data_IF_004297690658
#
_entry.id   IF_004297690658
#
_cell.length_a   1.000
_cell.length_b   1.000
_cell.length_c   1.000
_cell.angle_alpha   90.00
_cell.angle_beta   90.00
_cell.angle_gamma   90.00
#
_symmetry.space_group_name_H-M   'P 1'
#
loop_
_entity.id
_entity.type
_entity.pdbx_description
1 polymer ?
#
# COMPACT_ATOMS: atom_id res chain seq x y z
N UNK A 1 12.12 -59.82 12.64
CA UNK A 1 12.33 -58.77 11.57
C UNK A 1 11.58 -57.44 11.25
N UNK A 2 10.31 -58.02 10.85
CA UNK A 2 9.15 -57.05 10.22
C UNK A 2 8.67 -55.79 11.44
N UNK A 3 8.96 -56.05 13.15
CA UNK A 3 8.48 -55.32 13.59
C UNK A 3 9.07 -54.25 13.93
N UNK A 4 10.29 -54.07 13.83
CA UNK A 4 11.12 -52.55 14.15
C UNK A 4 11.08 -51.40 12.58
N UNK A 5 10.68 -52.16 11.76
CA UNK A 5 10.42 -51.82 9.99
C UNK A 5 9.18 -51.05 10.48
N UNK A 6 7.83 -51.68 11.00
CA UNK A 6 7.07 -50.74 11.24
C UNK A 6 7.06 -49.79 12.05
N UNK A 7 7.69 -49.68 13.18
CA UNK A 7 7.76 -48.71 13.82
C UNK A 7 8.54 -47.49 13.32
N UNK A 8 9.89 -47.88 12.31
CA UNK A 8 10.39 -46.97 11.77
C UNK A 8 9.69 -46.35 10.96
N UNK A 9 8.81 -46.44 9.59
CA UNK A 9 7.45 -46.25 9.20
C UNK A 9 7.14 -44.88 9.89
N UNK A 10 6.35 -45.54 10.90
CA UNK A 10 5.60 -44.73 11.67
C UNK A 10 6.44 -43.56 12.47
N UNK A 11 7.24 -43.76 12.53
CA UNK A 11 8.27 -42.00 13.02
C UNK A 11 8.28 -41.39 11.88
N UNK A 12 8.31 -41.91 10.78
CA UNK A 12 8.63 -41.35 9.30
C UNK A 12 7.23 -40.91 9.04
N UNK A 13 6.37 -41.44 9.26
CA UNK A 13 4.55 -40.40 8.98
C UNK A 13 4.09 -39.69 10.03
N UNK A 14 4.78 -40.08 11.40
CA UNK A 14 4.50 -39.04 12.30
C UNK A 14 5.59 -37.57 11.94
N UNK A 15 6.52 -37.93 11.62
CA UNK A 15 7.29 -36.67 11.03
C UNK A 15 6.85 -35.65 10.12
N UNK A 16 6.89 -36.27 8.95
CA UNK A 16 6.15 -36.28 8.00
C UNK A 16 4.66 -35.44 8.25
N UNK A 17 3.87 -35.92 9.14
CA UNK A 17 2.27 -35.60 9.44
C UNK A 17 2.79 -33.91 10.35
N UNK A 18 3.71 -33.81 11.06
CA UNK A 18 4.41 -32.44 11.86
C UNK A 18 4.79 -31.56 11.28
N UNK A 19 5.75 -31.85 10.14
CA UNK A 19 6.27 -30.97 9.50
C UNK A 19 5.38 -30.38 8.26
N UNK A 20 4.91 -30.77 8.11
CA UNK A 20 3.11 -30.57 6.87
C UNK A 20 2.36 -29.64 7.73
N UNK A 21 1.52 -30.15 8.89
CA UNK A 21 1.43 -29.48 10.01
C UNK A 21 1.56 -27.62 10.30
N UNK A 22 3.24 -28.03 10.87
CA UNK A 22 3.55 -27.18 10.88
C UNK A 22 4.19 -25.76 9.47
N UNK A 23 3.69 -26.36 8.78
CA UNK A 23 3.87 -25.32 7.33
C UNK A 23 2.70 -24.46 7.21
N UNK A 24 1.71 -25.32 7.73
CA UNK A 24 0.42 -24.86 7.79
C UNK A 24 -0.09 -23.88 8.43
N UNK A 25 0.84 -24.50 9.88
CA UNK A 25 0.36 -23.28 10.84
C UNK A 25 1.17 -21.98 10.86
N UNK A 26 2.90 -21.92 10.07
CA UNK A 26 3.31 -20.71 9.39
C UNK A 26 2.78 -20.25 8.62
N UNK A 27 1.78 -20.90 7.38
CA UNK A 27 1.22 -19.66 6.83
C UNK A 27 -0.13 -18.97 7.49
N UNK A 28 -0.85 -19.77 8.07
CA UNK A 28 -1.68 -18.83 8.91
C UNK A 28 -1.15 -17.44 9.68
N UNK A 29 -0.26 -17.93 10.39
CA UNK A 29 0.58 -17.01 11.42
C UNK A 29 1.27 -15.64 10.19
N UNK A 30 1.43 -15.74 8.79
CA UNK A 30 1.85 -14.85 8.04
C UNK A 30 0.09 -14.71 7.22
N UNK A 31 -0.30 -14.67 6.75
CA UNK A 31 -1.76 -14.43 6.37
C UNK A 31 -2.44 -12.99 6.45
N UNK A 32 -2.46 -12.39 5.64
CA UNK A 32 -3.26 -11.19 5.80
C UNK A 32 -4.51 -11.25 6.36
N UNK A 33 -4.97 -10.06 7.38
CA UNK A 33 -6.25 -9.80 7.95
C UNK A 33 -7.59 -9.58 7.47
N UNK A 34 -7.66 -8.92 6.32
CA UNK A 34 -8.40 -8.52 5.44
C UNK A 34 -8.44 -8.75 3.71
N UNK A 35 -9.24 -9.49 2.67
CA UNK A 35 -9.35 -9.76 1.54
C UNK A 35 -8.97 -8.43 1.11
N UNK A 36 -7.64 -8.12 0.38
CA UNK A 36 -7.84 -6.57 -0.22
C UNK A 36 -7.23 -6.82 -1.76
N UNK A 37 -7.81 -5.65 -2.62
CA UNK A 37 -7.79 -6.50 -4.09
C UNK A 37 -7.33 -5.05 -4.77
N UNK A 38 -7.23 -4.66 -5.82
CA UNK A 38 -6.04 -3.77 -6.91
C UNK A 38 -7.37 -2.96 -7.52
N UNK A 39 -8.54 -3.03 -7.33
CA UNK A 39 -9.66 -2.60 -7.89
C UNK A 39 -10.07 -0.78 -7.73
N UNK A 40 -10.18 -0.03 -8.76
CA UNK A 40 -10.41 0.82 -8.34
C UNK A 40 -11.17 1.48 -9.05
N UNK A 41 -12.09 2.50 -8.07
CA UNK A 41 -12.84 3.66 -9.26
C UNK A 41 -12.11 4.68 -10.31
N UNK A 42 -12.07 5.06 -11.38
CA UNK A 42 -11.44 5.93 -11.79
C UNK A 42 -11.80 7.52 -11.25
N UNK A 43 -11.07 8.32 -11.03
CA UNK A 43 -11.18 9.36 -10.28
C UNK A 43 -11.05 10.20 -11.51
N UNK A 44 -12.44 11.27 -11.40
CA UNK A 44 -12.44 12.03 -12.46
C UNK A 44 -12.23 13.39 -12.09
N UNK A 45 -10.97 13.88 -12.52
CA UNK A 45 -10.24 14.95 -12.47
C UNK A 45 -11.20 16.28 -13.13
N UNK A 46 -12.03 15.88 -14.39
CA UNK A 46 -12.98 16.74 -14.73
C UNK A 46 -14.12 16.89 -13.91
N UNK A 47 -14.90 16.12 -13.08
CA UNK A 47 -15.56 16.09 -12.00
C UNK A 47 -15.58 17.00 -11.07
N UNK A 48 -13.97 17.02 -10.51
CA UNK A 48 -13.62 17.78 -8.83
C UNK A 48 -13.15 19.38 -9.77
N UNK A 49 -13.26 19.65 -11.30
CA UNK A 49 -12.71 20.80 -11.78
C UNK A 49 -14.04 21.51 -11.93
N UNK A 50 -14.92 20.96 -12.12
CA UNK A 50 -16.33 21.33 -12.21
C UNK A 50 -17.02 21.57 -10.86
N UNK A 51 -16.64 20.96 -9.24
CA UNK A 51 -17.05 21.53 -7.64
C UNK A 51 -15.89 22.38 -7.72
N UNK A 52 -14.75 22.63 -8.16
CA UNK A 52 -13.83 24.01 -8.09
C UNK A 52 -14.84 25.08 -8.86
N UNK A 53 -15.27 25.07 -9.68
CA UNK A 53 -16.14 26.31 -10.42
C UNK A 53 -17.52 26.50 -9.73
N UNK A 54 -18.06 25.67 -9.32
CA UNK A 54 -19.39 25.36 -9.19
C UNK A 54 -19.11 26.15 -7.15
N UNK A 55 -17.67 26.14 -6.44
CA UNK A 55 -17.60 26.08 -5.07
C UNK A 55 -17.04 27.92 -4.96
N UNK A 56 -16.94 28.44 -6.24
CA UNK A 56 -15.59 29.38 -6.33
C UNK A 56 -14.37 29.34 -5.73
N UNK A 57 -13.99 28.12 -5.64
CA UNK A 57 -12.48 28.44 -4.89
C UNK A 57 -11.53 27.49 -5.77
N UNK A 58 -10.42 28.28 -6.06
CA UNK A 58 -9.16 27.33 -6.25
C UNK A 58 -8.82 25.72 -5.74
N UNK A 59 -9.22 25.27 -5.08
CA UNK A 59 -9.13 24.05 -4.16
C UNK A 59 -9.55 22.67 -4.69
N UNK A 60 -8.56 21.81 -4.94
CA UNK A 60 -8.84 20.14 -5.23
C UNK A 60 -9.11 19.53 -3.94
N UNK A 61 -10.20 19.05 -3.85
CA UNK A 61 -10.45 17.98 -2.48
C UNK A 61 -10.17 16.91 -2.62
N UNK A 62 -9.19 16.10 -2.32
CA UNK A 62 -9.08 14.79 -2.15
C UNK A 62 -9.55 13.76 -1.04
N UNK A 63 -10.91 13.29 -1.31
CA UNK A 63 -10.84 12.17 -0.24
C UNK A 63 -9.95 10.84 -0.23
N UNK A 64 -10.19 10.20 0.93
CA UNK A 64 -9.58 8.99 1.15
C UNK A 64 -9.28 8.03 0.35
N UNK A 65 -11.22 7.89 -0.71
CA UNK A 65 -11.65 7.12 -1.58
C UNK A 65 -10.77 7.71 -2.66
N UNK A 66 -10.79 8.85 -3.37
CA UNK A 66 -9.93 9.12 -4.53
C UNK A 66 -8.07 9.01 -4.38
N UNK A 67 -7.75 9.25 -2.92
CA UNK A 67 -6.49 8.99 -2.95
C UNK A 67 -6.09 7.43 -3.03
N UNK A 68 -7.11 6.22 -2.35
CA UNK A 68 -6.96 5.03 -2.37
C UNK A 68 -7.06 4.76 -3.78
N UNK A 69 -8.11 5.18 -4.60
CA UNK A 69 -7.97 4.76 -6.45
C UNK A 69 -6.76 5.61 -7.15
N UNK A 70 -6.60 6.40 -6.68
CA UNK A 70 -5.45 6.63 -7.55
C UNK A 70 -4.22 6.21 -7.51
N UNK A 71 -3.51 5.87 -6.12
CA UNK A 71 -2.48 5.34 -5.68
C UNK A 71 -2.66 3.52 -6.36
N UNK A 72 -3.94 3.38 -6.31
CA UNK A 72 -3.90 1.63 -7.31
C UNK A 72 -3.50 2.09 -8.43
N UNK A 73 -4.80 3.19 -9.30
CA UNK A 73 -4.11 2.97 -10.29
C UNK A 73 -2.67 3.53 -11.16
N UNK A 74 -2.24 4.18 -10.51
CA UNK A 74 -0.91 4.43 -10.43
C UNK A 74 -0.08 2.86 -10.75
N UNK A 75 -0.25 2.34 -9.29
CA UNK A 75 -0.04 0.59 -9.33
C UNK A 75 0.39 -0.23 -10.47
N UNK A 76 -0.98 -0.27 -11.05
CA UNK A 76 -1.91 -0.93 -12.18
C UNK A 76 -1.15 -0.65 -13.31
N UNK A 77 -0.78 1.53 -13.73
CA UNK A 77 -0.15 1.33 -14.74
C UNK A 77 1.55 1.46 -14.98
N UNK A 78 1.74 1.67 -13.45
CA UNK A 78 3.37 1.27 -13.14
C UNK A 78 3.44 0.38 -12.35
N UNK A 79 3.77 -0.62 -12.84
CA UNK A 79 3.93 -1.55 -11.30
C UNK A 79 5.28 -0.87 -10.76
N UNK A 80 4.94 -1.00 -8.98
CA UNK A 80 6.31 -0.72 -8.37
C UNK A 80 7.15 -1.70 -8.82
N UNK A 81 8.74 -1.61 -8.71
CA UNK A 81 9.44 -2.60 -8.95
C UNK A 81 9.84 -3.45 -7.38
N UNK A 82 8.59 -4.18 -7.33
CA UNK A 82 8.59 -5.69 -6.37
C UNK A 82 9.76 -6.23 -6.63
N UNK A 83 10.60 -7.02 -5.44
CA UNK A 83 11.30 -7.93 -5.57
C UNK A 83 10.69 -8.88 -6.22
N UNK A 84 11.20 -9.72 -6.90
CA UNK A 84 11.16 -10.63 -7.99
C UNK A 84 10.45 -11.67 -7.41
N UNK A 85 10.82 -12.20 -6.19
CA UNK A 85 10.08 -13.01 -5.53
C UNK A 85 8.45 -12.75 -4.58
N UNK A 86 8.07 -11.69 -4.90
CA UNK A 86 6.86 -10.97 -4.37
C UNK A 86 5.46 -10.55 -5.35
N UNK A 87 4.82 -10.90 -5.23
CA UNK A 87 3.54 -10.34 -5.89
C UNK A 87 2.54 -9.70 -4.69
N UNK A 88 1.96 -8.51 -5.51
CA UNK A 88 1.23 -7.70 -4.58
C UNK A 88 -0.66 -7.97 -5.49
N UNK A 89 -0.97 -8.80 -4.40
CA UNK A 89 -2.06 -9.14 -4.32
C UNK A 89 -3.64 -8.14 -4.30
N UNK A 90 -3.28 -7.24 -3.32
CA UNK A 90 -4.00 -5.91 -3.18
C UNK A 90 -3.29 -5.05 -2.11
N UNK A 91 -4.13 -3.85 -2.20
CA UNK A 91 -4.02 -2.64 -1.02
C UNK A 91 -4.95 -2.00 -1.04
N UNK A 92 -4.68 -1.14 0.44
CA UNK A 92 -5.57 -0.15 0.57
C UNK A 92 -4.77 1.31 1.56
N UNK A 93 -5.35 2.09 0.92
CA UNK A 93 -4.24 2.81 1.37
C UNK A 93 -5.51 3.84 2.07
N UNK A 94 -4.78 4.57 3.20
CA UNK A 94 -5.51 5.47 4.43
C UNK A 94 -4.98 6.81 4.68
N UNK A 95 -5.49 7.97 4.61
CA UNK A 95 -4.92 9.34 5.19
C UNK A 95 -5.28 9.39 6.28
N UNK A 96 -4.60 9.73 6.85
CA UNK A 96 -4.33 10.17 8.12
C UNK A 96 -3.77 11.41 8.76
N UNK A 97 -4.11 12.61 8.66
CA UNK A 97 -3.02 13.67 8.95
C UNK A 97 -2.20 13.77 7.87
N UNK A 98 -0.96 14.42 8.22
CA UNK A 98 0.28 13.86 7.60
C UNK A 98 0.60 12.64 6.90
N UNK A 99 0.20 11.67 7.52
CA UNK A 99 0.20 9.99 6.84
C UNK A 99 -0.58 9.42 6.22
N UNK A 100 0.10 8.76 5.46
CA UNK A 100 -0.23 7.99 4.51
C UNK A 100 -0.03 5.78 4.82
N UNK A 101 -1.31 5.67 5.04
CA UNK A 101 -1.26 4.47 6.15
C UNK A 101 -1.49 3.26 4.59
N UNK A 102 -0.64 2.82 4.41
CA UNK A 102 -0.71 1.03 3.25
C UNK A 102 -0.76 -0.43 3.81
N UNK A 103 -1.93 -0.73 3.28
CA UNK A 103 -2.28 -2.30 4.21
C UNK A 103 -1.93 -2.85 2.77
N UNK A 104 -1.09 -3.80 2.52
CA UNK A 104 -0.76 -4.57 1.29
C UNK A 104 -0.74 -6.10 1.65
N UNK A 105 -1.62 -6.33 0.94
CA UNK A 105 -1.37 -8.12 0.64
C UNK A 105 -0.34 -8.55 -0.30
N UNK A 106 0.24 -9.55 -0.01
CA UNK A 106 1.07 -9.53 -1.08
C UNK A 106 0.94 -11.62 -0.95
N UNK A 107 1.85 -11.87 -1.76
CA UNK A 107 2.20 -13.57 -2.09
C UNK A 107 3.65 -13.71 -2.15
N UNK A 108 4.38 -14.55 -1.21
CA UNK A 108 5.64 -14.39 -1.44
C UNK A 108 5.94 -15.69 -2.30
N UNK A 109 7.16 -15.91 -3.36
CA UNK A 109 7.06 -16.92 -4.20
C UNK A 109 5.86 -17.80 -4.27
N UNK A 110 4.49 -17.43 -4.53
CA UNK A 110 3.33 -18.06 -5.20
C UNK A 110 2.63 -18.60 -3.84
N UNK A 111 3.12 -18.66 -2.84
CA UNK A 111 2.29 -20.10 -1.74
C UNK A 111 2.33 -19.33 -1.00
N UNK A 112 3.08 -18.21 -0.29
CA UNK A 112 3.02 -17.75 1.20
C UNK A 112 2.57 -16.24 1.02
N UNK A 113 0.66 -15.91 1.39
CA UNK A 113 0.41 -14.63 2.00
C UNK A 113 0.66 -14.49 2.80
N UNK A 114 1.31 -13.09 2.93
CA UNK A 114 1.62 -12.02 3.76
C UNK A 114 1.08 -10.37 4.00
N UNK A 115 0.32 -10.34 4.81
CA UNK A 115 -0.10 -8.52 5.22
C UNK A 115 1.01 -8.28 5.83
N UNK A 116 0.91 -6.50 4.93
CA UNK A 116 1.89 -5.22 5.54
C UNK A 116 1.66 -4.51 5.75
N UNK A 117 1.97 -3.67 6.49
CA UNK A 117 1.56 -2.55 6.74
C UNK A 117 2.64 -1.52 6.52
N UNK A 118 2.67 -0.48 6.03
CA UNK A 118 3.68 0.81 5.90
C UNK A 118 3.13 1.78 6.25
N UNK A 119 3.73 2.90 7.06
CA UNK A 119 3.15 3.86 6.56
C UNK A 119 4.13 5.35 6.39
N UNK A 120 3.89 5.91 5.66
CA UNK A 120 4.79 6.95 5.17
C UNK A 120 4.55 8.75 5.85
N UNK A 121 4.97 8.81 6.15
CA UNK A 121 5.09 10.73 6.47
C UNK A 121 4.46 11.57 4.90
N UNK A 122 3.77 12.02 4.44
CA UNK A 122 3.63 12.73 3.27
C UNK A 122 4.29 14.40 3.79
N UNK A 123 4.76 14.95 3.03
CA UNK A 123 5.34 15.98 2.77
C UNK A 123 5.30 16.91 1.27
N UNK A 124 4.59 18.01 1.51
CA UNK A 124 4.53 18.85 0.13
C UNK A 124 5.85 19.74 0.07
N UNK A 125 6.64 19.86 -0.50
CA UNK A 125 8.26 20.22 -1.19
C UNK A 125 8.05 20.72 -2.61
N UNK A 126 7.28 22.00 -2.94
CA UNK A 126 7.17 22.42 -4.46
C UNK A 126 8.27 22.26 -5.15
N UNK A 127 8.47 21.58 -6.16
CA UNK A 127 7.20 20.85 -6.81
C UNK A 127 6.71 19.46 -6.81
N UNK A 128 7.62 18.26 -5.79
CA UNK A 128 7.21 17.96 -5.12
C UNK A 128 6.25 17.42 -3.69
N UNK A 129 5.76 16.08 -4.33
CA UNK A 129 5.39 15.19 -3.15
C UNK A 129 5.90 14.23 -3.11
N UNK A 130 6.30 14.32 -1.50
CA UNK A 130 7.69 13.60 -0.45
C UNK A 130 6.88 12.37 0.14
N UNK A 131 6.97 11.19 0.00
CA UNK A 131 6.36 10.43 1.61
C UNK A 131 7.96 9.94 1.78
N UNK A 132 7.91 9.85 3.27
CA UNK A 132 8.97 9.51 3.84
C UNK A 132 8.73 8.64 4.93
N UNK A 133 9.32 7.13 4.63
CA UNK A 133 9.16 6.07 5.11
C UNK A 133 9.13 5.98 7.19
N UNK A 134 7.91 5.67 7.85
CA UNK A 134 8.08 5.73 9.22
C UNK A 134 8.08 4.74 10.09
N UNK A 135 7.17 3.51 9.25
CA UNK A 135 7.37 2.10 9.23
C UNK A 135 7.15 1.28 8.44
N UNK A 136 7.93 -0.03 8.96
CA UNK A 136 7.12 -1.20 8.26
C UNK A 136 6.71 -2.71 9.30
N UNK A 137 5.27 -2.67 9.16
CA UNK A 137 5.30 -3.93 9.96
C UNK A 137 4.70 -5.17 9.17
N UNK A 138 4.49 -6.30 10.13
CA UNK A 138 4.08 -7.40 9.44
C UNK A 138 3.57 -7.77 10.53
N UNK A 139 2.38 -8.25 10.53
CA UNK A 139 1.06 -8.31 11.34
C UNK A 139 1.57 -7.56 12.75
N UNK A 140 2.04 -7.86 13.95
CA UNK A 140 2.74 -7.55 15.35
C UNK A 140 4.49 -7.44 15.14
N UNK A 141 5.26 -7.52 13.98
CA UNK A 141 6.82 -7.57 13.85
C UNK A 141 6.91 -6.19 12.94
N UNK A 142 7.38 -5.06 14.01
CA UNK A 142 7.88 -3.79 12.82
C UNK A 142 9.60 -4.16 12.37
N UNK A 143 9.60 -4.27 10.89
CA UNK A 143 10.97 -4.64 10.28
C UNK A 143 11.55 -3.32 10.32
N UNK A 144 11.05 -2.00 10.56
CA UNK A 144 11.83 -0.89 10.32
C UNK A 144 11.52 -0.31 9.29
N UNK A 145 12.05 1.34 9.37
CA UNK A 145 11.82 2.23 7.94
C UNK A 145 13.09 1.76 6.92
N UNK A 146 13.49 1.03 7.25
CA UNK A 146 14.87 1.24 6.63
C UNK A 146 14.75 0.06 5.23
N UNK A 147 13.51 -0.60 5.29
CA UNK A 147 12.97 -1.72 4.51
C UNK A 147 12.40 -1.09 3.15
N UNK A 148 11.56 0.13 3.49
CA UNK A 148 11.06 1.02 3.11
C UNK A 148 11.52 2.61 2.10
N UNK A 149 12.11 2.67 0.68
CA UNK A 149 12.44 3.76 0.08
C UNK A 149 11.63 4.83 0.02
N UNK A 150 12.19 6.08 0.13
CA UNK A 150 11.32 7.13 -0.05
C UNK A 150 11.22 7.28 -1.35
N UNK A 151 9.68 8.33 -1.09
CA UNK A 151 9.06 8.36 -2.57
C UNK A 151 9.36 9.58 -3.16
N UNK A 152 9.63 9.95 -4.61
CA UNK A 152 9.40 11.48 -4.34
C UNK A 152 8.66 11.32 -5.96
N UNK A 153 6.87 12.10 -5.57
CA UNK A 153 6.38 12.90 -6.88
C UNK A 153 6.81 13.36 -7.19
N UNK A 154 7.22 14.19 -8.38
CA UNK A 154 6.94 15.39 -8.88
C UNK A 154 5.41 15.32 -9.02
N UNK A 155 4.95 16.70 -8.99
CA UNK A 155 3.77 17.12 -9.62
C UNK A 155 3.17 18.20 -11.10
N UNK A 156 3.83 17.72 -12.08
CA UNK A 156 3.59 18.39 -13.00
C UNK A 156 2.06 19.17 -13.34
N UNK A 157 2.17 20.34 -13.49
CA UNK A 157 1.01 21.23 -13.80
C UNK A 157 1.64 21.91 -15.11
N UNK A 158 0.20 22.44 -15.87
CA UNK A 158 0.49 23.23 -16.87
C UNK A 158 0.93 24.64 -16.21
N UNK A 159 1.40 25.37 -17.39
CA UNK A 159 1.91 26.63 -17.28
C UNK A 159 1.29 27.68 -16.44
N UNK A 160 0.08 27.93 -16.20
CA UNK A 160 -0.85 28.81 -16.21
C UNK A 160 -1.12 28.32 -14.70
N UNK A 161 -1.09 27.59 -14.30
CA UNK A 161 -1.36 27.04 -12.58
C UNK A 161 -0.28 26.24 -11.92
N UNK A 162 -0.41 26.32 -10.84
CA UNK A 162 0.82 26.22 -10.01
C UNK A 162 0.02 25.35 -8.32
N UNK A 163 0.43 24.32 -7.42
CA UNK A 163 0.09 24.28 -6.38
C UNK A 163 0.63 25.42 -5.46
N UNK A 164 -0.18 26.30 -4.86
CA UNK A 164 -0.37 26.92 -3.23
C UNK A 164 0.27 26.33 -2.69
N UNK A 165 -0.06 25.53 -2.19
CA UNK A 165 -0.38 24.88 -0.90
C UNK A 165 -1.02 23.48 -0.66
N UNK A 166 -0.54 22.43 0.32
CA UNK A 166 -1.13 21.17 0.36
C UNK A 166 -1.63 21.15 1.12
N UNK A 167 -2.52 20.53 2.03
CA UNK A 167 -3.10 20.25 3.69
C UNK A 167 -3.29 19.20 3.78
N UNK A 168 -2.64 18.50 4.44
CA UNK A 168 -2.75 17.06 4.50
C UNK A 168 -3.85 17.04 6.11
N UNK A 169 -5.22 16.76 5.96
CA UNK A 169 -6.07 16.07 6.73
C UNK A 169 -6.29 15.26 7.44
N UNK A 170 -7.21 14.85 8.23
CA UNK A 170 -7.64 13.26 8.98
C UNK A 170 -8.01 12.10 8.35
N UNK A 171 -8.52 12.68 6.98
CA UNK A 171 -9.48 11.32 6.05
C UNK A 171 -9.23 12.25 4.64
N UNK A 172 -8.72 13.36 4.19
CA UNK A 172 -8.56 13.79 2.98
C UNK A 172 -7.31 14.75 2.72
N UNK A 173 -6.47 15.15 1.49
CA UNK A 173 -5.46 15.87 1.03
C UNK A 173 -6.59 17.20 0.48
N UNK A 174 -6.51 18.60 1.01
CA UNK A 174 -6.80 19.65 0.16
C UNK A 174 -5.67 20.38 -0.80
N UNK A 175 -5.66 20.43 -1.87
CA UNK A 175 -4.99 21.31 -2.91
C UNK A 175 -5.08 22.40 -3.81
N UNK A 176 -4.41 23.60 -2.91
CA UNK A 176 -5.00 24.42 -3.32
C UNK A 176 -3.91 25.63 -4.70
N UNK A 177 -5.11 25.65 -5.51
CA UNK A 177 -4.46 26.05 -6.75
C UNK A 177 -3.83 27.57 -6.79
N UNK A 178 -2.80 27.79 -7.05
CA UNK A 178 -2.46 29.68 -7.19
C UNK A 178 -2.28 29.62 -8.80
N UNK A 179 -2.91 30.78 -9.58
CA UNK A 179 -3.04 30.82 -10.75
C UNK A 179 -1.46 31.68 -11.14
N UNK A 180 -0.62 31.34 -11.92
CA UNK A 180 1.03 32.35 -12.68
C UNK A 180 0.23 32.94 -13.28
N UNK A 181 0.32 34.90 -13.20
CA UNK A 181 0.07 35.36 -13.91
C UNK A 181 0.98 36.50 -13.76
#
# INVERSE_FOLDING_TARGET
MFRWLKWLILTVVLLAAIAAGGGLWLKSYVAPEEKLDLAYDPVSIKDKAVEMVANLKPEIVLSEADVNNLIKSQLQSSPASLPPDMTLDGARFEVNGDKLIAHLNMTYHEFLPVGMLATYKMTWQAPNLTFEPLSLTVKNYDLGKDRLDRIVVPIELPSLISIGNMEFQQDRIVIRLRLQL
#
